data_IF_652408726845
#
_entry.id   IF_652408726845
#
_cell.length_a   1.000
_cell.length_b   1.000
_cell.length_c   1.000
_cell.angle_alpha   90.00
_cell.angle_beta   90.00
_cell.angle_gamma   90.00
#
_symmetry.space_group_name_H-M   'P 1'
#
loop_
_entity.id
_entity.type
_entity.pdbx_description
1 polymer ?
#
# COMPACT_ATOMS: atom_id res chain seq x y z
N UNK A 1 -8.37 3.87 8.97
CA UNK A 1 -8.50 2.54 8.57
C UNK A 1 -8.13 1.51 8.49
N UNK A 2 -8.45 0.60 9.49
CA UNK A 2 -7.18 -0.60 9.34
C UNK A 2 -7.32 -1.42 7.88
N UNK A 3 -6.08 -2.11 7.66
CA UNK A 3 -6.28 -3.23 6.30
C UNK A 3 -6.54 -4.98 6.84
N UNK A 4 -7.47 -5.16 6.74
CA UNK A 4 -7.59 -6.29 6.61
C UNK A 4 -7.83 -7.68 5.46
N UNK A 5 -7.23 -8.75 5.94
CA UNK A 5 -6.90 -10.04 5.04
C UNK A 5 -7.93 -10.74 5.30
N UNK A 6 -8.43 -11.70 4.21
CA UNK A 6 -9.28 -12.84 4.44
C UNK A 6 -9.02 -13.67 3.47
N UNK A 7 -9.41 -14.77 3.70
CA UNK A 7 -8.77 -16.31 2.87
C UNK A 7 -9.86 -16.34 1.87
N UNK A 8 -9.36 -16.40 0.54
CA UNK A 8 -10.46 -16.48 -0.56
C UNK A 8 -10.75 -18.08 -0.52
N UNK A 9 -11.71 -18.74 -0.61
CA UNK A 9 -12.14 -20.01 -1.08
C UNK A 9 -12.25 -20.30 -2.65
N UNK A 10 -12.39 -21.53 -2.70
CA UNK A 10 -11.94 -21.87 -4.63
C UNK A 10 -13.41 -21.65 -5.06
N UNK A 11 -14.54 -21.20 -4.58
CA UNK A 11 -15.84 -21.02 -4.95
C UNK A 11 -16.14 -19.26 -5.14
N UNK A 12 -14.63 -18.75 -4.62
CA UNK A 12 -14.59 -17.10 -4.30
C UNK A 12 -15.31 -16.26 -2.92
N UNK A 13 -15.27 -16.97 -2.46
CA UNK A 13 -16.29 -17.03 -1.11
C UNK A 13 -15.24 -16.16 -0.25
N UNK A 14 -14.78 -14.75 1.10
CA UNK A 14 -14.33 -14.47 1.74
C UNK A 14 -14.59 -15.05 2.91
N UNK A 15 -13.72 -15.64 3.69
CA UNK A 15 -13.64 -16.30 5.16
C UNK A 15 -12.15 -16.24 5.72
N UNK A 16 -12.25 -16.24 7.29
CA UNK A 16 -11.51 -16.04 8.26
C UNK A 16 -10.85 -14.49 8.10
N UNK A 17 -11.73 -13.10 8.02
CA UNK A 17 -11.44 -12.10 8.16
C UNK A 17 -10.61 -11.99 9.70
N UNK A 18 -9.08 -11.17 9.34
CA UNK A 18 -8.58 -10.54 10.17
C UNK A 18 -7.41 -9.11 9.96
N UNK A 19 -7.33 -8.39 10.69
CA UNK A 19 -6.27 -7.51 11.32
C UNK A 19 -4.99 -7.56 10.32
N UNK A 20 -4.98 -7.02 9.57
CA UNK A 20 -3.48 -7.05 8.92
C UNK A 20 -2.53 -6.03 9.53
N UNK A 21 -3.20 -4.81 8.94
CA UNK A 21 -2.30 -3.69 9.64
C UNK A 21 -3.24 -2.75 9.76
N UNK A 22 -2.68 -2.19 11.43
CA UNK A 22 -3.32 -0.90 11.60
C UNK A 22 -2.35 0.65 11.45
N UNK A 23 -3.00 1.31 11.12
CA UNK A 23 -2.29 2.63 10.44
C UNK A 23 -2.60 3.72 11.98
N UNK A 24 -3.27 3.56 12.80
CA UNK A 24 -3.42 4.84 13.64
C UNK A 24 -2.22 5.45 14.14
N UNK A 25 -2.02 6.63 13.97
CA UNK A 25 -3.36 8.00 13.88
C UNK A 25 -3.82 8.01 12.40
N UNK A 26 -3.00 7.44 11.80
CA UNK A 26 -3.35 7.65 10.33
C UNK A 26 -4.50 6.79 9.68
N UNK A 27 -4.79 6.94 8.26
CA UNK A 27 -5.82 5.67 7.71
C UNK A 27 -4.74 5.32 6.87
N UNK A 28 -5.28 4.20 6.04
CA UNK A 28 -4.98 3.47 4.75
C UNK A 28 -6.01 4.50 4.08
N UNK A 29 -5.86 4.30 2.35
CA UNK A 29 -6.63 4.04 1.33
C UNK A 29 -6.39 3.36 0.79
N UNK A 30 -5.88 3.77 -0.70
CA UNK A 30 -5.74 2.80 -1.86
C UNK A 30 -4.03 1.55 -1.36
N UNK A 31 -4.01 1.06 -1.98
CA UNK A 31 -3.50 -0.97 -1.80
C UNK A 31 -3.08 -1.26 -3.16
N UNK A 32 -1.51 -1.95 -3.01
CA UNK A 32 -1.25 -2.53 -4.47
C UNK A 32 -0.15 -3.40 -3.62
N UNK A 33 -0.14 -5.10 -4.39
CA UNK A 33 1.05 -5.56 -3.90
C UNK A 33 2.03 -5.99 -4.95
N UNK A 34 3.12 -5.67 -4.07
CA UNK A 34 4.61 -5.92 -5.45
C UNK A 34 4.72 -7.69 -5.97
N UNK A 35 5.30 -8.20 -6.16
CA UNK A 35 6.05 -9.96 -6.94
C UNK A 35 6.27 -10.66 -5.68
N UNK A 36 6.83 -10.02 -4.65
CA UNK A 36 7.46 -10.66 -3.53
C UNK A 36 6.08 -11.01 -2.22
N UNK A 37 4.82 -10.11 -2.59
CA UNK A 37 3.79 -10.46 -1.22
C UNK A 37 3.61 -9.46 -0.71
N UNK A 38 4.56 -8.34 -0.43
CA UNK A 38 4.49 -7.10 0.13
C UNK A 38 3.59 -6.18 -0.32
N UNK A 39 2.63 -5.35 0.58
CA UNK A 39 1.83 -4.98 0.73
C UNK A 39 1.81 -3.35 0.71
N UNK A 40 1.69 -2.83 -0.04
CA UNK A 40 2.08 -0.82 -0.15
C UNK A 40 0.57 -0.14 -0.19
N UNK A 41 0.82 0.56 1.18
CA UNK A 41 -0.59 1.22 1.31
C UNK A 41 -0.27 2.86 1.20
N UNK A 42 -1.34 3.35 0.53
CA UNK A 42 -1.21 4.88 0.84
C UNK A 42 -1.65 5.18 2.39
N UNK A 43 -1.02 6.05 3.14
CA UNK A 43 -1.10 6.74 4.00
C UNK A 43 -1.24 8.30 4.12
N UNK A 44 -2.37 8.42 5.27
CA UNK A 44 -3.07 9.93 5.20
C UNK A 44 -3.75 9.92 6.57
N UNK A 45 -3.97 11.92 7.07
CA UNK A 45 -3.98 12.26 8.05
C UNK A 45 -3.65 11.62 9.31
N UNK A 46 -2.37 11.69 9.38
CA UNK A 46 -1.31 11.15 10.67
C UNK A 46 -0.45 11.84 10.56
N UNK A 47 0.00 12.83 9.78
CA UNK A 47 0.91 14.20 9.60
C UNK A 47 2.34 13.22 9.36
N UNK A 48 3.53 14.41 8.80
CA UNK A 48 4.56 14.10 8.35
C UNK A 48 5.47 13.11 8.43
N UNK A 49 5.35 12.17 9.53
CA UNK A 49 6.01 11.14 9.77
C UNK A 49 4.98 9.80 9.38
N UNK A 50 3.76 9.83 9.12
CA UNK A 50 3.11 9.08 8.82
C UNK A 50 2.16 9.09 7.29
N UNK A 51 2.45 10.41 6.89
CA UNK A 51 1.72 10.21 5.18
C UNK A 51 2.46 10.21 4.34
N UNK A 52 2.16 9.72 3.43
CA UNK A 52 2.86 9.14 2.31
C UNK A 52 2.45 7.05 2.02
N UNK A 53 3.58 6.60 1.78
CA UNK A 53 3.36 4.68 1.52
C UNK A 53 3.93 4.19 2.62
N UNK A 54 3.02 3.81 3.06
CA UNK A 54 3.71 2.42 3.77
C UNK A 54 3.48 0.75 2.91
N UNK A 55 4.91 0.44 3.36
CA UNK A 55 5.04 -1.12 2.63
C UNK A 55 5.31 -2.26 3.88
N UNK A 56 4.61 -3.21 3.71
CA UNK A 56 4.14 -3.92 4.65
C UNK A 56 4.50 -5.42 4.15
N UNK A 57 5.12 -6.39 4.48
CA UNK A 57 5.84 -7.90 4.84
C UNK A 57 4.50 -8.55 4.46
N UNK A 58 4.33 -9.59 3.56
CA UNK A 58 3.31 -10.51 3.61
C UNK A 58 2.53 -11.13 5.12
N UNK A 59 3.55 -11.13 6.61
CA UNK A 59 3.11 -11.52 7.59
C UNK A 59 2.20 -10.21 8.56
N UNK A 60 2.28 -8.99 7.65
CA UNK A 60 1.74 -8.04 8.01
C UNK A 60 2.73 -6.59 8.68
N UNK A 61 4.22 -7.31 8.93
CA UNK A 61 5.16 -6.30 9.40
C UNK A 61 5.62 -5.20 8.37
N UNK A 62 5.45 -3.95 9.09
CA UNK A 62 6.07 -2.68 8.33
C UNK A 62 7.44 -2.58 8.36
N UNK A 63 7.95 -2.55 6.66
CA UNK A 63 9.00 -2.93 6.56
C UNK A 63 9.75 -1.70 5.68
N UNK A 64 8.61 -0.50 5.50
CA UNK A 64 9.72 0.84 5.01
C UNK A 64 8.04 1.67 4.91
N UNK A 65 8.62 2.51 4.35
CA UNK A 65 7.83 4.23 4.75
C UNK A 65 8.71 4.70 3.53
N UNK A 66 7.68 5.53 2.59
CA UNK A 66 7.92 6.98 1.72
C UNK A 66 7.24 7.51 2.25
N UNK A 67 7.82 9.30 3.17
CA UNK A 67 7.12 10.30 3.67
C UNK A 67 6.85 10.91 2.52
N UNK A 68 5.99 11.86 2.57
CA UNK A 68 5.20 12.76 1.29
C UNK A 68 4.66 14.01 2.38
N UNK A 69 5.08 15.17 1.79
CA UNK A 69 4.70 16.21 2.54
C UNK A 69 2.93 16.49 2.89
N UNK A 70 2.28 15.39 2.22
CA UNK A 70 0.87 15.92 2.24
C UNK A 70 0.11 14.07 2.15
N UNK A 71 -1.14 13.98 2.83
CA UNK A 71 -1.56 12.90 2.68
C UNK A 71 -1.79 12.01 0.87
N UNK A 72 -1.15 10.51 1.33
CA UNK A 72 -1.80 9.99 0.00
C UNK A 72 -3.00 9.27 -0.27
N UNK A 73 -3.38 8.92 -0.68
CA UNK A 73 -4.83 8.54 -1.51
C UNK A 73 -5.05 7.23 -2.25
N UNK A 74 -4.03 6.82 -2.91
CA UNK A 74 -3.89 6.02 -3.86
C UNK A 74 -2.13 5.54 -4.11
N UNK A 75 -2.06 4.43 -4.95
CA UNK A 75 -0.69 4.29 -5.56
C UNK A 75 -1.04 3.80 -6.60
N UNK A 76 -0.01 3.08 -7.63
CA UNK A 76 0.25 2.11 -8.68
C UNK A 76 1.32 2.30 -9.16
N UNK A 77 2.09 1.09 -9.39
CA UNK A 77 3.51 0.52 -10.06
C UNK A 77 3.31 0.94 -11.54
N UNK A 78 4.13 1.04 -12.14
CA UNK A 78 4.30 1.65 -13.44
C UNK A 78 5.89 1.81 -13.94
N UNK A 79 5.26 2.32 -15.15
CA UNK A 79 6.69 2.03 -15.85
C UNK A 79 7.13 1.06 -16.89
N UNK A 80 7.96 1.28 -17.36
CA UNK A 80 8.56 0.01 -18.39
C UNK A 80 8.71 -1.61 -18.10
N UNK A 81 9.74 -1.38 -16.69
CA UNK A 81 9.61 -2.44 -15.76
C UNK A 81 9.71 -2.25 -15.06
N UNK A 82 7.83 -1.79 -14.31
CA UNK A 82 6.85 -2.17 -13.48
C UNK A 82 7.32 -1.55 -12.16
N UNK A 83 8.27 -0.86 -11.53
CA UNK A 83 9.18 -0.60 -10.58
C UNK A 83 9.39 0.67 -10.40
N UNK A 84 7.94 1.32 -11.42
CA UNK A 84 8.09 2.94 -10.47
C UNK A 84 6.89 3.52 -10.02
N UNK A 85 6.97 3.67 -8.69
CA UNK A 85 5.45 3.64 -7.85
C UNK A 85 4.85 5.33 -8.40
N UNK A 86 4.30 5.73 -8.57
CA UNK A 86 3.62 6.43 -8.96
C UNK A 86 2.18 6.69 -7.26
N UNK A 87 2.35 7.97 -7.03
CA UNK A 87 1.80 8.03 -5.63
C UNK A 87 0.41 9.51 -6.11
N UNK A 88 -0.83 9.43 -5.72
CA UNK A 88 -1.72 10.39 -5.97
C UNK A 88 -1.93 10.88 -4.62
N UNK A 89 -1.16 11.92 -3.95
CA UNK A 89 -1.43 12.89 -2.62
C UNK A 89 -2.07 14.15 -2.82
N UNK A 90 -2.91 14.19 -2.46
CA UNK A 90 -3.95 15.70 -2.32
C UNK A 90 -3.53 15.96 -3.42
N UNK A 91 -2.89 17.19 -3.79
CA UNK A 91 -2.77 18.33 -4.64
C UNK A 91 -1.90 17.91 -6.05
N UNK A 92 -1.11 16.76 -5.66
CA UNK A 92 0.18 16.33 -6.61
C UNK A 92 -0.20 14.98 -6.72
N UNK A 93 1.47 14.58 -7.92
CA UNK A 93 1.50 13.18 -8.33
C UNK A 93 2.97 12.94 -7.99
N UNK A 94 2.99 12.45 -7.36
CA UNK A 94 4.50 12.04 -7.34
C UNK A 94 4.95 10.76 -7.76
N UNK A 95 6.20 10.50 -8.20
CA UNK A 95 6.78 8.98 -8.59
C UNK A 95 8.46 9.08 -8.13
N UNK A 96 8.16 7.83 -7.66
CA UNK A 96 9.19 7.33 -7.32
C UNK A 96 10.18 5.90 -7.99
N UNK A 97 11.30 5.55 -8.48
CA UNK A 97 11.47 4.04 -8.58
C UNK A 97 12.33 3.32 -7.88
N UNK A 98 11.25 1.86 -7.52
CA UNK A 98 11.97 0.85 -6.41
C UNK A 98 12.57 -0.02 -6.75
N UNK A 99 13.58 -0.34 -5.54
CA UNK A 99 13.38 -2.27 -6.33
C UNK A 99 12.59 -3.23 -6.30
N UNK A 100 11.26 -3.16 -5.74
CA UNK A 100 10.58 -3.41 -6.21
C UNK A 100 9.65 -3.76 -7.01
N UNK A 101 8.65 -5.06 -7.60
CA UNK A 101 8.29 -5.12 -8.98
C UNK A 101 6.59 -4.75 -8.48
N UNK A 102 6.23 -3.95 -8.89
CA UNK A 102 4.23 -4.81 -9.01
C UNK A 102 3.84 -5.59 -9.44
N UNK A 103 2.72 -6.13 -9.09
CA UNK A 103 2.11 -7.45 -9.50
C UNK A 103 0.87 -6.63 -10.20
N UNK A 104 0.92 -7.50 -11.40
CA UNK A 104 -0.04 -7.11 -12.92
C UNK A 104 -1.21 -7.42 -13.06
N UNK A 105 -1.67 -8.80 -12.13
CA UNK A 105 -2.26 -9.76 -12.26
C UNK A 105 -3.80 -9.59 -11.44
N UNK A 106 -4.91 -9.92 -11.79
CA UNK A 106 -5.72 -10.36 -11.07
C UNK A 106 -5.57 -11.92 -10.65
#
# INVERSE_FOLDING_TARGET
>A
RPIHVFDVTDDGLLTNGRLFADLAPGSSDGIRCDTDGNLWSAAAWGGPEIDGVHCYAPDGNLIGKIHLPEGCANLCFGGVKKNRLFMAASQSIYAVYVEAIGHQWP
#
